data_IF_905101672050
#
_entry.id   IF_905101672050
#
_cell.length_a   1.000
_cell.length_b   1.000
_cell.length_c   1.000
_cell.angle_alpha   90.00
_cell.angle_beta   90.00
_cell.angle_gamma   90.00
#
_symmetry.space_group_name_H-M   'P 1'
#
loop_
_entity.id
_entity.type
_entity.pdbx_description
1 polymer ?
#
# COMPACT_ATOMS: atom_id res chain seq x y z
N UNK A 1 28.67 67.70 -24.12
CA UNK A 1 29.22 66.43 -23.52
C UNK A 1 27.56 66.74 -22.70
N UNK A 2 26.15 66.61 -23.17
CA UNK A 2 25.22 66.92 -21.91
C UNK A 2 23.82 66.45 -22.97
N UNK A 3 23.69 65.32 -23.40
CA UNK A 3 22.61 64.56 -24.03
C UNK A 3 22.58 63.11 -23.74
N UNK A 4 23.00 62.65 -23.20
CA UNK A 4 22.76 61.48 -22.61
C UNK A 4 22.69 60.76 -20.99
N UNK A 5 22.46 61.74 -20.34
CA UNK A 5 22.10 61.39 -19.07
C UNK A 5 20.64 61.56 -18.56
N UNK A 6 19.74 61.84 -19.28
CA UNK A 6 18.29 61.59 -19.58
C UNK A 6 17.41 60.25 -19.73
N UNK A 7 18.14 59.88 -20.62
CA UNK A 7 17.75 58.59 -21.29
C UNK A 7 18.12 57.41 -20.69
N UNK A 8 19.02 57.11 -19.67
CA UNK A 8 19.28 56.85 -18.44
C UNK A 8 17.93 56.36 -17.51
N UNK A 9 17.68 57.84 -16.57
CA UNK A 9 16.59 57.80 -15.65
C UNK A 9 15.10 57.37 -16.22
N UNK A 10 14.70 57.79 -17.26
CA UNK A 10 13.58 56.85 -18.11
C UNK A 10 13.28 55.66 -18.02
N UNK A 11 14.50 55.40 -18.56
CA UNK A 11 14.27 53.54 -18.92
C UNK A 11 14.37 52.79 -17.27
N UNK A 12 14.70 53.24 -16.57
CA UNK A 12 14.82 52.80 -15.15
C UNK A 12 13.80 53.22 -14.32
N UNK A 13 13.04 53.79 -14.63
CA UNK A 13 11.80 54.24 -14.32
C UNK A 13 10.17 52.84 -14.86
N UNK A 14 10.29 52.69 -15.95
CA UNK A 14 9.96 52.08 -17.14
C UNK A 14 9.74 50.35 -16.29
N UNK A 15 11.29 50.14 -15.91
CA UNK A 15 11.73 48.74 -15.50
C UNK A 15 10.93 48.29 -14.57
N UNK A 16 11.18 49.78 -13.61
CA UNK A 16 10.92 49.85 -12.08
C UNK A 16 9.26 49.32 -11.83
N UNK A 17 8.31 50.10 -12.50
CA UNK A 17 6.69 50.00 -12.90
C UNK A 17 6.31 48.59 -13.42
N UNK A 18 7.08 47.84 -14.22
CA UNK A 18 6.82 46.22 -14.28
C UNK A 18 7.13 45.57 -13.19
N UNK A 19 7.71 46.09 -12.14
CA UNK A 19 7.77 45.12 -11.23
C UNK A 19 6.63 45.30 -10.16
N UNK A 20 6.05 46.32 -10.24
CA UNK A 20 4.79 46.62 -9.46
C UNK A 20 3.70 45.73 -9.74
N UNK A 21 3.62 45.49 -10.62
CA UNK A 21 2.04 44.96 -11.34
C UNK A 21 2.06 43.29 -11.37
N UNK A 22 2.93 42.82 -10.10
CA UNK A 22 2.49 41.75 -10.03
C UNK A 22 1.75 41.60 -8.78
N UNK A 23 0.37 41.56 -9.03
CA UNK A 23 -0.86 42.22 -8.13
C UNK A 23 -1.10 40.45 -7.88
N UNK A 24 -0.42 39.99 -6.26
CA UNK A 24 -0.61 38.50 -6.02
C UNK A 24 -2.87 38.58 -5.79
N UNK A 25 -3.32 38.62 -6.84
CA UNK A 25 -4.55 38.50 -6.68
C UNK A 25 -4.94 37.37 -4.89
N UNK A 26 -5.56 38.08 -3.89
CA UNK A 26 -5.07 37.21 -2.52
C UNK A 26 -6.19 35.85 -3.08
N UNK A 27 -5.51 34.99 -3.10
CA UNK A 27 -6.57 33.27 -3.49
C UNK A 27 -7.07 33.52 -1.86
N UNK A 28 -8.15 33.77 -3.08
CA UNK A 28 -9.37 33.72 -1.30
C UNK A 28 -9.94 32.29 -0.43
N UNK A 29 -8.91 32.03 0.26
CA UNK A 29 -8.88 30.57 0.89
C UNK A 29 -10.25 30.42 1.44
N UNK A 30 -11.09 29.98 1.09
CA UNK A 30 -12.42 29.88 1.73
C UNK A 30 -12.23 28.39 2.70
N UNK A 31 -12.34 28.79 4.08
CA UNK A 31 -12.01 27.63 4.71
C UNK A 31 -13.15 26.40 4.07
N UNK A 32 -12.30 25.53 3.46
CA UNK A 32 -12.28 24.04 3.45
C UNK A 32 -13.20 23.33 4.42
N UNK A 33 -14.41 23.15 5.03
CA UNK A 33 -14.54 22.59 6.25
C UNK A 33 -14.74 21.12 5.86
N UNK A 34 -13.14 20.37 5.86
CA UNK A 34 -13.04 18.92 6.02
C UNK A 34 -14.40 18.75 6.88
N UNK A 35 -15.19 17.31 6.11
CA UNK A 35 -15.87 16.72 6.91
C UNK A 35 -15.06 15.56 7.89
N UNK A 36 -15.11 15.63 9.18
CA UNK A 36 -14.33 14.77 9.61
C UNK A 36 -14.80 13.15 8.90
N UNK A 37 -13.55 12.56 8.73
CA UNK A 37 -13.02 11.22 8.20
C UNK A 37 -14.24 10.13 8.54
N UNK A 38 -14.18 9.98 9.44
CA UNK A 38 -15.65 9.29 9.85
C UNK A 38 -17.09 9.57 9.46
N UNK A 39 -17.41 10.72 9.03
CA UNK A 39 -18.60 11.03 8.70
C UNK A 39 -18.32 10.82 6.83
N UNK A 40 -17.50 10.94 6.32
CA UNK A 40 -17.40 10.62 5.19
C UNK A 40 -18.06 9.89 3.98
N UNK A 41 -18.35 9.85 2.99
CA UNK A 41 -18.78 8.72 2.32
C UNK A 41 -17.84 7.56 1.84
N UNK A 42 -16.34 8.30 2.04
CA UNK A 42 -15.27 6.71 1.96
C UNK A 42 -15.30 6.08 3.20
N UNK A 43 -15.43 6.58 4.50
CA UNK A 43 -15.61 5.58 5.87
C UNK A 43 -16.43 4.91 5.50
N UNK A 44 -17.68 5.32 5.47
CA UNK A 44 -18.88 4.90 5.03
C UNK A 44 -18.66 3.63 4.49
N UNK A 45 -18.09 3.72 3.00
CA UNK A 45 -17.83 2.31 2.21
C UNK A 45 -16.91 1.49 2.60
N UNK A 46 -15.76 2.20 3.07
CA UNK A 46 -14.82 1.04 3.51
C UNK A 46 -15.71 -0.13 4.80
N UNK A 47 -16.52 0.78 5.21
CA UNK A 47 -17.01 -0.32 6.34
C UNK A 47 -18.12 -0.84 5.80
N UNK A 48 -19.03 -0.75 4.86
CA UNK A 48 -19.98 -1.59 3.90
C UNK A 48 -19.23 -2.47 3.28
N UNK A 49 -17.66 -2.33 2.80
CA UNK A 49 -17.11 -3.19 2.33
C UNK A 49 -16.69 -4.24 3.29
N UNK A 50 -16.03 -3.93 4.19
CA UNK A 50 -15.59 -4.56 5.24
C UNK A 50 -16.70 -5.91 6.23
N UNK A 51 -17.67 -5.11 6.10
CA UNK A 51 -18.81 -5.90 7.13
C UNK A 51 -19.95 -6.92 5.81
N UNK A 52 -19.62 -6.46 4.33
CA UNK A 52 -20.45 -6.85 3.51
C UNK A 52 -19.13 -8.36 2.88
N UNK A 53 -17.60 -8.63 3.35
CA UNK A 53 -17.44 -9.56 3.55
C UNK A 53 -16.84 -10.27 4.03
N UNK A 54 -17.26 -9.71 5.26
CA UNK A 54 -17.41 -10.77 6.88
C UNK A 54 -16.13 -10.79 7.16
N UNK A 55 -15.19 -9.71 7.21
CA UNK A 55 -13.72 -9.95 7.62
C UNK A 55 -13.40 -10.23 8.77
N UNK A 56 -14.45 -9.65 9.83
CA UNK A 56 -14.69 -9.40 11.43
C UNK A 56 -14.20 -11.24 11.68
N UNK A 57 -15.37 -12.23 11.02
CA UNK A 57 -14.92 -13.48 10.82
C UNK A 57 -13.88 -14.06 11.09
N UNK A 58 -12.83 -13.81 9.96
CA UNK A 58 -11.32 -14.13 10.02
C UNK A 58 -10.36 -13.11 10.91
N UNK A 59 -10.76 -12.84 11.58
CA UNK A 59 -9.48 -12.17 12.12
C UNK A 59 -9.06 -11.23 11.64
N UNK A 60 -9.37 -10.82 10.63
CA UNK A 60 -8.82 -9.00 10.13
C UNK A 60 -9.54 -8.16 10.63
N UNK A 61 -8.55 -7.14 11.36
CA UNK A 61 -9.51 -6.04 12.61
C UNK A 61 -9.88 -4.91 11.05
N UNK A 62 -10.77 -4.34 11.45
CA UNK A 62 -11.15 -2.90 10.92
C UNK A 62 -10.04 -2.14 10.38
N UNK A 63 -9.18 -1.81 11.36
CA UNK A 63 -8.23 -0.48 11.35
C UNK A 63 -7.31 -1.00 10.09
N UNK A 64 -7.29 -2.06 10.46
CA UNK A 64 -5.68 -2.93 9.65
C UNK A 64 -6.45 -3.12 7.91
N UNK A 65 -7.90 -3.49 7.46
CA UNK A 65 -7.94 -3.21 6.60
C UNK A 65 -8.51 -1.85 6.05
N UNK A 66 -9.12 -0.90 6.64
CA UNK A 66 -8.75 0.35 6.32
C UNK A 66 -7.79 0.87 6.02
N UNK A 67 -6.25 1.09 6.73
CA UNK A 67 -5.30 1.16 6.28
C UNK A 67 -4.71 0.61 5.06
N UNK A 68 -5.21 -1.03 4.54
CA UNK A 68 -4.87 -1.38 3.03
C UNK A 68 -5.15 -0.34 2.44
N UNK A 69 -7.10 -0.58 2.24
CA UNK A 69 -8.14 0.04 1.31
C UNK A 69 -7.64 1.36 0.88
N UNK A 70 -7.29 2.23 2.29
CA UNK A 70 -6.49 3.86 2.01
C UNK A 70 -5.30 3.85 1.06
N UNK A 71 -4.52 3.04 1.61
CA UNK A 71 -3.19 3.18 0.81
C UNK A 71 -3.63 2.05 -0.79
N UNK A 72 -4.25 1.42 -1.35
CA UNK A 72 -4.88 1.06 -2.51
C UNK A 72 -5.28 2.20 -3.30
N UNK A 73 -6.29 3.24 -2.44
CA UNK A 73 -6.64 4.26 -3.65
C UNK A 73 -5.33 4.94 -3.53
N UNK A 74 -4.82 5.59 -2.72
CA UNK A 74 -3.55 6.52 -2.98
C UNK A 74 -2.56 6.28 -4.16
N UNK A 75 -2.22 4.49 -3.94
CA UNK A 75 -1.17 4.05 -4.85
C UNK A 75 -2.15 4.11 -6.38
N UNK A 76 -2.91 3.94 -6.47
CA UNK A 76 -3.65 3.61 -7.53
C UNK A 76 -3.69 5.71 -8.32
N UNK A 77 -3.60 6.48 -7.56
CA UNK A 77 -3.70 7.97 -8.10
C UNK A 77 -1.93 7.99 -9.12
N UNK A 78 -0.87 6.82 -8.73
CA UNK A 78 0.40 7.09 -9.05
C UNK A 78 0.60 6.03 -10.15
N UNK A 79 -0.80 5.49 -10.74
CA UNK A 79 -0.49 4.89 -11.97
C UNK A 79 0.16 3.56 -11.72
N UNK A 80 1.25 3.38 -10.45
CA UNK A 80 1.29 1.80 -10.32
C UNK A 80 0.78 0.60 -10.25
N UNK A 81 -0.72 0.96 -9.45
CA UNK A 81 -1.18 -0.40 -9.70
C UNK A 81 -2.13 -0.66 -10.91
N UNK A 82 -2.60 -1.49 -11.45
CA UNK A 82 -3.56 -2.16 -12.09
C UNK A 82 -5.05 -1.36 -12.16
N UNK A 83 -5.67 -0.79 -13.23
CA UNK A 83 -6.82 -0.51 -13.63
C UNK A 83 -7.93 -1.44 -13.55
N UNK A 84 -7.37 -2.66 -14.27
CA UNK A 84 -8.29 -3.54 -14.27
C UNK A 84 -8.64 -4.55 -13.55
N UNK A 85 -7.35 -4.76 -11.98
CA UNK A 85 -7.81 -5.48 -11.28
C UNK A 85 -7.68 -5.01 -9.83
N UNK A 86 -8.66 -4.56 -9.17
CA UNK A 86 -9.31 -4.23 -7.73
C UNK A 86 -8.95 -5.41 -6.10
N UNK A 87 -7.77 -6.01 -6.71
CA UNK A 87 -7.29 -6.73 -5.66
C UNK A 87 -6.33 -5.83 -4.64
N UNK A 88 -6.58 -6.80 -3.48
CA UNK A 88 -5.63 -6.01 -2.34
C UNK A 88 -5.44 -7.57 -1.65
N UNK A 89 -3.96 -7.46 -1.91
CA UNK A 89 -3.57 -8.38 0.31
C UNK A 89 -3.09 -8.28 1.23
N UNK A 90 -3.26 -8.47 2.11
CA UNK A 90 -3.04 -7.56 3.46
C UNK A 90 -2.51 -8.64 4.14
N UNK A 91 -1.07 -8.56 4.80
CA UNK A 91 -0.57 -9.64 5.52
C UNK A 91 -0.33 -9.27 6.88
N UNK A 92 -0.74 -8.86 7.86
CA UNK A 92 -0.98 -8.77 9.44
C UNK A 92 0.25 -9.65 10.31
N UNK A 93 1.13 -8.74 10.27
CA UNK A 93 2.50 -9.41 10.84
C UNK A 93 2.43 -9.08 12.34
N UNK A 94 1.24 -8.37 13.08
CA UNK A 94 1.05 -8.40 14.54
C UNK A 94 0.48 -9.87 14.70
N UNK A 95 -0.23 -10.52 14.10
CA UNK A 95 -0.87 -11.33 14.26
C UNK A 95 0.36 -13.03 14.40
N UNK A 96 0.19 -13.93 15.04
CA UNK A 96 1.21 -15.07 15.33
C UNK A 96 1.12 -15.33 13.86
N UNK A 97 2.29 -16.38 13.21
CA UNK A 97 2.35 -16.87 12.27
C UNK A 97 1.81 -18.42 12.25
N UNK A 98 1.22 -18.71 13.45
CA UNK A 98 0.73 -19.90 13.67
C UNK A 98 -0.86 -19.73 13.15
N UNK A 99 -1.39 -18.35 12.87
CA UNK A 99 -2.66 -17.56 12.67
C UNK A 99 -2.56 -17.53 10.98
N UNK A 100 -3.89 -17.50 10.22
CA UNK A 100 -3.99 -17.22 8.94
C UNK A 100 -4.29 -15.69 8.89
N UNK A 101 -3.12 -15.60 8.65
CA UNK A 101 -3.40 -13.84 8.75
C UNK A 101 -2.48 -12.86 7.74
N UNK A 102 -2.65 -13.94 6.11
CA UNK A 102 -2.88 -13.38 4.93
C UNK A 102 -4.25 -13.43 4.00
N UNK A 103 -4.78 -12.10 3.96
CA UNK A 103 -6.38 -12.12 3.37
C UNK A 103 -5.95 -11.43 1.82
N UNK A 104 -6.78 -12.12 0.74
CA UNK A 104 -7.18 -11.71 -0.58
C UNK A 104 -8.00 -11.29 -0.88
N UNK A 105 -8.19 -9.89 -1.24
CA UNK A 105 -9.88 -9.28 -1.03
C UNK A 105 -10.26 -8.50 -2.39
N UNK A 106 -11.22 -8.95 -3.00
CA UNK A 106 -11.13 -8.40 -4.30
C UNK A 106 -12.42 -7.04 -3.84
N UNK A 107 -11.85 -6.14 -3.80
CA UNK A 107 -12.61 -4.96 -3.74
C UNK A 107 -14.03 -4.63 -4.80
N UNK A 108 -14.18 -4.88 -5.96
CA UNK A 108 -15.66 -4.76 -6.87
C UNK A 108 -16.54 -5.90 -6.76
N UNK A 109 -15.90 -6.93 -6.06
CA UNK A 109 -16.99 -7.77 -5.85
C UNK A 109 -17.02 -8.50 -4.78
N UNK A 110 -16.28 -7.34 -3.83
CA UNK A 110 -16.85 -7.61 -2.26
C UNK A 110 -16.64 -9.16 -1.72
N UNK A 111 -15.19 -9.72 -2.29
CA UNK A 111 -15.34 -10.99 -1.85
C UNK A 111 -14.12 -11.70 -1.20
N UNK A 112 -14.37 -11.99 -0.69
CA UNK A 112 -12.50 -12.48 0.24
C UNK A 112 -12.56 -13.09 -0.50
N UNK A 113 -11.53 -13.46 -1.24
CA UNK A 113 -10.96 -14.73 -1.92
C UNK A 113 -10.44 -15.72 -1.62
N UNK A 114 -8.98 -15.45 -0.57
CA UNK A 114 -8.45 -16.28 0.15
C UNK A 114 -8.00 -15.86 1.90
N UNK A 115 -8.34 -16.45 2.42
CA UNK A 115 -7.91 -16.34 4.16
C UNK A 115 -6.62 -17.98 4.20
N UNK A 116 -4.82 -17.31 3.99
CA UNK A 116 -4.32 -18.43 4.07
C UNK A 116 -3.30 -17.86 5.24
N UNK A 117 -2.13 -18.68 5.89
CA UNK A 117 -1.10 -18.49 6.32
C UNK A 117 0.30 -17.84 5.84
N UNK A 118 0.88 -16.93 5.80
CA UNK A 118 1.80 -16.47 5.80
C UNK A 118 3.02 -16.03 6.89
N UNK A 119 4.50 -16.77 6.47
CA UNK A 119 5.57 -16.42 6.78
C UNK A 119 6.14 -15.69 6.49
N UNK A 120 6.67 -14.87 7.71
CA UNK A 120 7.99 -13.94 7.33
C UNK A 120 9.65 -14.15 8.07
N UNK A 121 10.72 -13.43 8.01
CA UNK A 121 11.45 -13.57 7.77
C UNK A 121 12.41 -14.06 9.44
N UNK A 122 13.61 -15.17 9.31
CA UNK A 122 13.75 -15.35 10.46
C UNK A 122 14.43 -14.83 11.12
N UNK A 123 15.05 -13.32 11.25
CA UNK A 123 15.74 -12.13 11.72
C UNK A 123 14.35 -11.68 12.38
N UNK A 124 12.94 -11.16 11.58
CA UNK A 124 11.82 -10.59 12.15
C UNK A 124 11.14 -11.25 13.28
N UNK A 125 11.54 -12.21 13.74
CA UNK A 125 10.83 -12.79 15.33
C UNK A 125 10.64 -14.51 15.46
N UNK A 126 9.96 -15.12 16.35
CA UNK A 126 10.15 -16.04 16.46
C UNK A 126 8.44 -16.36 15.87
N UNK A 127 7.54 -16.70 16.80
CA UNK A 127 6.29 -17.07 16.19
C UNK A 127 5.34 -15.45 15.77
N UNK A 128 5.87 -14.45 16.37
CA UNK A 128 5.36 -12.88 16.11
C UNK A 128 6.16 -12.52 15.65
N UNK A 129 6.47 -11.64 14.21
CA UNK A 129 6.96 -10.70 13.46
C UNK A 129 7.11 -9.01 14.51
N UNK A 130 8.37 -8.68 15.13
CA UNK A 130 8.42 -7.71 15.67
C UNK A 130 10.02 -6.93 15.25
N UNK A 131 10.69 -7.23 14.38
CA UNK A 131 11.72 -6.68 13.29
C UNK A 131 11.60 -6.83 12.05
N UNK A 132 11.93 -5.55 11.67
CA UNK A 132 11.48 -5.24 10.22
C UNK A 132 13.17 -4.29 9.35
N UNK A 133 13.52 -5.09 8.02
CA UNK A 133 14.13 -4.35 7.64
C UNK A 133 14.13 -3.94 6.22
N UNK A 134 14.81 -3.00 5.65
CA UNK A 134 14.71 -2.08 4.71
C UNK A 134 16.78 -2.91 3.90
N UNK A 135 17.16 -3.19 4.73
CA UNK A 135 19.10 -3.57 4.55
C UNK A 135 18.88 -5.30 3.88
N UNK A 136 20.13 -4.78 2.87
CA UNK A 136 20.18 -6.19 2.51
C UNK A 136 20.98 -7.52 3.29
N UNK A 137 20.68 -8.40 2.64
CA UNK A 137 21.08 -9.74 3.77
C UNK A 137 20.28 -10.41 5.25
N UNK A 138 19.86 -8.84 5.72
CA UNK A 138 19.30 -8.85 6.80
C UNK A 138 18.24 -10.08 7.50
N UNK A 139 17.94 -10.84 6.52
CA UNK A 139 16.96 -12.07 6.75
C UNK A 139 15.77 -11.66 7.49
N UNK A 140 15.55 -10.38 7.48
CA UNK A 140 14.01 -9.49 8.25
C UNK A 140 13.17 -9.42 7.25
N UNK A 141 11.93 -9.25 7.20
CA UNK A 141 10.67 -8.94 6.35
C UNK A 141 10.70 -7.69 6.11
N UNK A 142 10.17 -6.61 5.45
CA UNK A 142 10.12 -5.58 5.10
C UNK A 142 8.66 -5.34 5.20
N UNK A 143 8.01 -4.20 5.86
CA UNK A 143 6.99 -3.94 6.45
C UNK A 143 6.03 -2.43 5.24
N UNK A 144 4.65 -2.58 4.95
CA UNK A 144 4.01 -1.39 4.35
C UNK A 144 3.24 -1.76 2.80
N UNK A 145 4.05 -0.98 2.21
CA UNK A 145 2.99 -1.26 0.72
C UNK A 145 4.17 -1.51 -0.14
N UNK A 146 3.82 -2.50 -1.08
CA UNK A 146 4.22 -3.48 -2.14
C UNK A 146 2.90 -3.37 -3.67
N UNK A 147 3.66 -3.41 -4.76
CA UNK A 147 3.22 -3.71 -5.74
C UNK A 147 3.58 -5.00 -6.68
N UNK A 148 2.80 -5.29 -6.96
CA UNK A 148 3.19 -7.04 -7.14
C UNK A 148 3.72 -6.77 -8.89
N UNK A 149 4.85 -7.51 -9.04
CA UNK A 149 5.89 -7.52 -10.31
C UNK A 149 5.41 -8.31 -11.16
N UNK A 150 6.59 -9.02 -11.74
CA UNK A 150 6.45 -9.97 -13.02
C UNK A 150 6.76 -11.49 -11.92
N UNK A 151 5.78 -12.44 -12.74
CA UNK A 151 6.14 -14.04 -12.27
C UNK A 151 7.50 -14.26 -12.97
N UNK A 152 8.07 -15.09 -11.77
CA UNK A 152 9.15 -15.74 -12.69
C UNK A 152 9.47 -17.37 -11.99
N UNK A 153 10.08 -17.78 -12.46
CA UNK A 153 10.82 -19.38 -12.15
C UNK A 153 11.98 -19.25 -11.27
N UNK A 154 12.21 -19.57 -9.98
CA UNK A 154 13.72 -19.15 -9.04
C UNK A 154 14.13 -20.77 -8.29
N UNK A 155 14.65 -20.21 -7.58
CA UNK A 155 15.18 -21.43 -6.73
C UNK A 155 13.88 -22.28 -5.64
N UNK A 156 12.69 -21.87 -5.46
CA UNK A 156 11.56 -21.75 -4.79
C UNK A 156 9.93 -22.52 -6.20
N UNK A 157 10.86 -22.18 -6.97
CA UNK A 157 9.82 -22.56 -8.60
C UNK A 157 9.22 -20.99 -8.37
N UNK A 158 7.87 -21.19 -8.63
CA UNK A 158 7.13 -20.12 -9.61
C UNK A 158 6.82 -18.94 -8.65
N UNK A 159 7.44 -17.92 -8.17
CA UNK A 159 7.29 -16.69 -7.68
C UNK A 159 7.45 -15.35 -8.19
N UNK A 160 6.47 -14.68 -7.13
CA UNK A 160 6.23 -13.51 -7.26
C UNK A 160 6.83 -12.25 -7.40
N UNK A 161 7.92 -11.53 -7.99
CA UNK A 161 8.23 -10.18 -7.39
C UNK A 161 7.43 -9.21 -6.70
N UNK A 162 8.08 -8.48 -5.61
CA UNK A 162 7.47 -7.39 -4.81
C UNK A 162 7.95 -5.91 -5.18
N UNK A 163 7.64 -5.06 -5.60
CA UNK A 163 8.22 -3.43 -5.44
C UNK A 163 7.92 -3.33 -4.48
N UNK A 164 8.27 -2.42 -3.66
CA UNK A 164 8.24 -1.82 -2.55
C UNK A 164 7.98 -0.43 -3.00
N UNK A 165 7.08 -0.01 -2.01
CA UNK A 165 6.59 1.59 -2.43
C UNK A 165 6.87 2.60 -1.23
N UNK A 166 6.99 2.50 -0.28
CA UNK A 166 7.54 3.00 1.24
C UNK A 166 9.11 3.35 1.06
N UNK A 167 9.25 4.95 0.62
CA UNK A 167 10.50 4.85 0.39
C UNK A 167 11.66 4.79 2.16
N UNK A 168 12.59 4.25 2.11
CA UNK A 168 13.22 3.83 3.27
C UNK A 168 12.76 2.95 3.76
N UNK A 169 12.07 2.07 3.54
CA UNK A 169 11.30 1.31 4.48
C UNK A 169 11.48 -0.01 3.99
N UNK A 170 10.66 -0.20 2.54
CA UNK A 170 10.62 -1.56 1.54
C UNK A 170 11.05 -1.34 0.66
N UNK A 171 11.58 0.02 -0.12
CA UNK A 171 11.79 0.49 -1.35
C UNK A 171 13.15 -0.54 -2.17
N UNK A 172 13.84 -1.17 -1.50
CA UNK A 172 14.86 -2.00 -1.60
C UNK A 172 14.48 -3.34 -2.22
N UNK A 173 13.05 -3.84 -1.77
CA UNK A 173 12.55 -4.89 -1.88
C UNK A 173 13.00 -5.65 -3.32
N UNK A 174 12.88 -5.24 -4.41
CA UNK A 174 13.25 -5.84 -5.29
C UNK A 174 14.87 -6.28 -5.37
N UNK A 175 15.89 -4.99 -4.74
CA UNK A 175 16.85 -5.47 -5.26
C UNK A 175 17.67 -6.59 -4.11
N UNK A 176 16.74 -6.69 -2.88
CA UNK A 176 16.96 -7.85 -1.88
C UNK A 176 16.19 -9.02 -2.39
N UNK A 177 15.75 -9.23 -3.41
CA UNK A 177 14.60 -10.30 -3.90
C UNK A 177 13.87 -10.66 -2.89
N UNK A 178 12.91 -9.86 -2.54
CA UNK A 178 11.89 -9.73 -2.04
C UNK A 178 10.89 -10.88 -2.39
N UNK A 179 10.07 -11.90 -2.64
CA UNK A 179 9.06 -11.88 -3.66
C UNK A 179 8.11 -13.03 -2.77
N UNK A 180 7.14 -12.98 -3.04
CA UNK A 180 6.02 -14.01 -2.77
C UNK A 180 6.20 -15.53 -3.11
N UNK A 181 6.79 -16.46 -2.52
CA UNK A 181 6.71 -17.74 -3.45
C UNK A 181 6.29 -18.78 -2.21
N UNK A 182 5.51 -20.10 -2.45
CA UNK A 182 5.52 -21.22 -1.78
C UNK A 182 6.76 -22.22 -0.87
N UNK A 183 6.21 -22.34 0.02
CA UNK A 183 7.15 -23.43 1.58
C UNK A 183 6.26 -24.06 1.89
N UNK A 184 7.17 -25.02 1.86
CA UNK A 184 6.54 -26.68 2.75
C UNK A 184 6.85 -26.19 3.96
N UNK A 185 7.56 -25.37 4.41
CA UNK A 185 7.87 -24.93 6.22
C UNK A 185 6.42 -24.30 6.47
N UNK A 186 5.62 -23.69 5.61
CA UNK A 186 4.26 -22.96 5.95
C UNK A 186 3.07 -23.71 5.72
N UNK A 187 3.13 -24.77 6.71
CA UNK A 187 1.67 -25.52 6.53
C UNK A 187 1.26 -25.88 8.40
N UNK A 188 0.18 -26.58 8.16
CA UNK A 188 -0.29 -27.16 9.88
C UNK A 188 0.71 -28.02 10.45
N UNK A 189 1.46 -29.01 9.69
CA UNK A 189 2.54 -30.11 10.08
C UNK A 189 3.25 -29.41 10.80
N UNK A 190 3.97 -28.48 10.00
CA UNK A 190 5.29 -27.40 10.94
C UNK A 190 4.96 -26.76 12.28
N UNK A 191 3.29 -25.83 12.48
CA UNK A 191 2.74 -25.45 13.29
C UNK A 191 2.64 -26.52 14.11
N UNK A 192 1.87 -28.14 13.79
CA UNK A 192 1.86 -28.88 15.14
C UNK A 192 3.22 -29.48 15.40
N UNK A 193 4.24 -28.92 14.40
CA UNK A 193 5.94 -29.62 15.25
C UNK A 193 6.46 -28.67 16.31
N UNK A 194 6.33 -27.32 15.63
CA UNK A 194 6.97 -25.90 16.28
C UNK A 194 6.47 -24.93 16.49
N UNK A 195 4.75 -25.23 16.81
CA UNK A 195 4.00 -24.04 17.73
C UNK A 195 4.10 -23.39 16.41
N UNK A 196 4.30 -22.85 15.61
CA UNK A 196 4.22 -21.69 14.81
C UNK A 196 4.99 -22.12 13.19
N UNK A 197 4.91 -21.03 12.13
CA UNK A 197 4.94 -21.42 10.73
C UNK A 197 7.04 -21.76 11.27
N UNK A 198 7.49 -22.33 9.69
CA UNK A 198 8.66 -21.89 9.36
C UNK A 198 9.00 -20.66 9.12
N UNK A 199 10.29 -20.19 8.58
CA UNK A 199 10.46 -18.50 8.52
C UNK A 199 11.34 -18.38 6.91
N UNK A 200 11.50 -17.50 6.21
CA UNK A 200 11.98 -17.25 5.13
C UNK A 200 13.43 -16.47 5.93
N UNK A 201 13.79 -15.94 4.33
CA UNK A 201 15.00 -14.66 4.47
C UNK A 201 14.60 -13.38 4.40
N UNK A 202 13.25 -13.31 5.15
CA UNK A 202 12.31 -12.01 4.68
C UNK A 202 11.57 -12.14 3.83
N UNK A 203 10.96 -12.72 2.79
CA UNK A 203 9.87 -13.31 1.60
C UNK A 203 8.65 -13.48 2.34
N UNK A 204 7.76 -12.91 2.28
CA UNK A 204 6.08 -13.78 2.74
C UNK A 204 6.15 -14.80 1.76
N UNK A 205 6.39 -15.97 2.45
CA UNK A 205 5.27 -17.34 2.16
C UNK A 205 4.92 -17.63 2.38
N UNK A 206 3.98 -18.72 1.28
CA UNK A 206 2.57 -19.02 1.44
C UNK A 206 2.71 -20.45 1.74
N UNK A 207 1.73 -21.51 1.64
CA UNK A 207 1.36 -22.74 1.31
C UNK A 207 2.28 -23.34 0.78
N UNK A 208 2.79 -24.12 0.41
CA UNK A 208 3.65 -24.86 -1.46
C UNK A 208 2.59 -24.94 -2.13
N UNK A 209 1.09 -25.83 -1.62
CA UNK A 209 0.13 -26.39 -2.39
C UNK A 209 -0.91 -24.90 -2.68
N UNK A 210 -0.80 -24.07 -2.24
CA UNK A 210 -1.38 -22.80 -2.38
C UNK A 210 -0.87 -21.35 -3.47
N UNK A 211 0.81 -21.68 -3.59
CA UNK A 211 1.35 -20.63 -4.01
C UNK A 211 1.41 -20.27 -5.63
N UNK A 212 0.38 -21.66 -6.23
CA UNK A 212 0.24 -21.01 -7.27
C UNK A 212 -1.34 -19.83 -7.63
N UNK A 213 -1.75 -20.23 -7.02
CA UNK A 213 -3.50 -19.80 -6.67
C UNK A 213 -3.41 -18.21 -6.05
N UNK A 214 -2.41 -18.08 -4.97
CA UNK A 214 -2.27 -16.95 -4.36
C UNK A 214 -0.89 -16.09 -5.39
N UNK A 215 -0.40 -16.66 -6.38
CA UNK A 215 0.47 -15.90 -7.21
C UNK A 215 -0.83 -15.32 -8.96
N UNK A 216 -1.58 -16.36 -9.14
CA UNK A 216 -2.34 -15.80 -10.55
C UNK A 216 -3.27 -14.90 -9.93
N UNK A 217 -3.85 -14.83 -8.34
CA UNK A 217 -5.05 -14.07 -7.93
C UNK A 217 -4.19 -12.49 -8.09
N UNK A 218 -3.22 -12.70 -7.28
CA UNK A 218 -2.49 -11.24 -7.46
C UNK A 218 -1.60 -10.99 -8.09
N UNK A 219 -1.46 -11.56 -8.93
CA UNK A 219 -0.13 -10.84 -10.36
C UNK A 219 -1.11 -9.67 -11.04
N UNK A 220 -0.29 -9.09 -12.06
CA UNK A 220 -0.44 -7.77 -12.23
C UNK A 220 -1.12 -6.36 -11.94
N UNK A 221 -0.18 -6.51 -11.24
CA UNK A 221 0.27 -4.99 -10.24
C UNK A 221 -1.29 -4.69 -9.48
N UNK A 222 -1.48 -6.18 -8.83
CA UNK A 222 -2.46 -5.85 -7.58
C UNK A 222 -1.59 -4.92 -6.22
N UNK A 223 -2.22 -4.53 -5.06
CA UNK A 223 -1.28 -4.87 -3.83
C UNK A 223 -1.15 -5.75 -3.17
N UNK A 224 0.13 -5.40 -1.86
CA UNK A 224 0.05 -5.90 -0.80
C UNK A 224 0.35 -5.24 0.33
N UNK A 225 -0.10 -5.34 1.08
CA UNK A 225 -0.17 -4.57 2.46
C UNK A 225 0.70 -5.45 3.61
N UNK A 226 1.75 -5.40 3.99
CA UNK A 226 2.00 -5.48 5.24
C UNK A 226 2.09 -4.97 6.33
N UNK A 227 0.87 -5.06 7.81
CA UNK A 227 0.75 -4.42 8.50
C UNK A 227 1.81 -4.86 9.52
N UNK A 228 1.89 -4.22 10.21
CA UNK A 228 2.58 -3.55 12.00
C UNK A 228 1.82 -2.88 12.13
N UNK A 229 1.68 -2.65 14.12
CA UNK A 229 1.47 -2.00 14.87
C UNK A 229 3.00 -1.11 15.39
N UNK A 230 4.30 -1.47 14.71
CA UNK A 230 5.32 -0.57 15.03
C UNK A 230 5.33 0.91 15.33
N UNK A 231 5.53 1.34 15.81
CA UNK A 231 5.32 3.15 15.77
C UNK A 231 6.40 3.71 14.89
N UNK A 232 7.41 3.08 14.13
CA UNK A 232 8.38 3.85 13.85
C UNK A 232 8.09 3.60 12.08
N UNK A 233 6.97 3.06 12.05
CA UNK A 233 6.35 2.77 10.33
C UNK A 233 5.46 3.90 10.09
N UNK A 234 5.65 4.94 9.10
CA UNK A 234 4.71 5.49 8.38
C UNK A 234 4.66 5.58 6.88
N UNK A 235 3.43 5.91 6.41
CA UNK A 235 3.66 5.76 4.75
C UNK A 235 3.03 7.02 4.63
N UNK A 236 3.13 7.35 3.29
CA UNK A 236 2.77 8.73 2.42
C UNK A 236 1.65 8.07 2.00
N UNK A 237 1.27 6.52 1.66
CA UNK A 237 -0.36 5.85 1.41
C UNK A 237 -0.97 5.84 2.44
N UNK A 238 -1.10 6.18 4.11
CA UNK A 238 -2.09 6.23 4.64
C UNK A 238 -2.70 7.59 5.04
N UNK A 239 -2.21 8.54 3.59
CA UNK A 239 -3.43 9.94 4.37
C UNK A 239 -4.70 9.42 3.58
N UNK A 240 -6.11 9.37 4.39
CA UNK A 240 -6.98 9.47 4.46
C UNK A 240 -7.61 9.95 3.50
N UNK A 241 -7.57 11.51 3.84
CA UNK A 241 -8.21 12.56 3.09
C UNK A 241 -7.78 12.51 1.51
N UNK A 242 -6.91 12.04 1.15
CA UNK A 242 -6.53 12.01 -0.04
C UNK A 242 -6.93 10.61 -0.86
N UNK A 243 -6.82 9.59 0.06
CA UNK A 243 -8.06 8.46 -0.53
C UNK A 243 -9.49 8.68 -0.82
N UNK A 244 -9.93 9.25 0.56
CA UNK A 244 -11.35 9.95 0.08
C UNK A 244 -11.87 10.80 -0.86
N UNK A 245 -10.98 11.44 -1.21
CA UNK A 245 -11.02 12.25 -2.63
C UNK A 245 -11.08 11.76 -4.14
N UNK A 246 -10.54 10.29 -3.69
CA UNK A 246 -10.01 9.45 -5.19
C UNK A 246 -11.23 8.29 -4.92
N UNK A 247 -11.91 8.07 -3.62
CA UNK A 247 -13.06 6.82 -4.08
C UNK A 247 -14.35 7.47 -4.45
N UNK A 248 -14.57 8.74 -3.97
CA UNK A 248 -15.52 9.62 -3.97
C UNK A 248 -15.95 10.01 -5.71
N UNK A 249 -14.70 10.51 -6.47
CA UNK A 249 -14.69 10.85 -7.95
C UNK A 249 -14.70 9.66 -8.19
N UNK A 250 -14.72 8.05 -7.89
CA UNK A 250 -14.51 6.86 -8.84
C UNK A 250 -15.85 6.30 -8.64
N UNK A 251 -16.08 6.58 -7.69
CA UNK A 251 -18.01 6.08 -7.63
C UNK A 251 -18.85 7.35 -8.14
N UNK A 252 -18.29 8.39 -8.15
CA UNK A 252 -19.56 9.16 -9.02
C UNK A 252 -19.49 9.04 -10.21
N UNK A 253 -18.58 8.57 -11.31
CA UNK A 253 -18.02 7.75 -12.53
C UNK A 253 -18.80 6.93 -12.76
N UNK A 254 -18.73 5.93 -11.86
CA UNK A 254 -19.55 4.58 -11.62
C UNK A 254 -21.06 4.94 -11.88
N UNK A 255 -21.03 5.51 -11.09
CA UNK A 255 -23.15 5.93 -10.80
C UNK A 255 -23.17 6.70 -12.12
N UNK A 256 -22.47 7.31 -13.05
CA UNK A 256 -22.82 8.11 -13.89
C UNK A 256 -23.03 7.26 -15.48
N UNK A 257 -21.79 6.34 -15.26
CA UNK A 257 -22.00 5.12 -16.15
C UNK A 257 -23.27 4.14 -16.16
N UNK A 258 -24.19 3.88 -15.21
CA UNK A 258 -25.19 3.39 -15.16
C UNK A 258 -26.65 3.86 -15.66
N UNK A 259 -26.49 5.22 -15.69
CA UNK A 259 -27.77 5.71 -15.92
C UNK A 259 -27.17 5.85 -17.62
#
# INVERSE_FOLDING_TARGET
MRKYILDGAGIFILILSLFIISWKSPVEKYPVTRIPIEDSIYHKYVVDLYDSTHLDSTGLSMTVFEKAVTGYYNLKITGKVSNEKSIISIADFDQLSSTKRLWIIDLDKHALLMNTWVAHGLYSGDDRATHFSNTNESNQSSVGFFVTGEVYNGKHGRSLKLDGMDDGINDHARARSIVIHGASYVSQGTINTLGRLGRSQGCPAVPQELANDVINTIEGKTILFINTSEESYTSRFLNEHLAADLAEMTMDKNLAMRK
#
